data_IF_969139010329
#
_entry.id   IF_969139010329
#
_cell.length_a   1.000
_cell.length_b   1.000
_cell.length_c   1.000
_cell.angle_alpha   90.00
_cell.angle_beta   90.00
_cell.angle_gamma   90.00
#
_symmetry.space_group_name_H-M   'P 1'
#
loop_
_entity.id
_entity.type
_entity.pdbx_description
1 polymer ?
#
# COMPACT_ATOMS: atom_id res chain seq x y z
N UNK A 1 -7.37 68.64 -44.71
CA UNK A 1 -9.18 68.98 -44.95
C UNK A 1 -9.89 67.57 -44.98
N UNK A 2 -10.50 67.61 -43.88
CA UNK A 2 -11.30 68.09 -43.01
C UNK A 2 -11.70 67.75 -41.76
N UNK A 3 -11.31 67.71 -40.35
CA UNK A 3 -12.18 68.66 -39.25
C UNK A 3 -13.59 67.82 -39.71
N UNK A 4 -14.73 68.13 -38.36
CA UNK A 4 -14.22 67.40 -36.80
C UNK A 4 -15.73 66.84 -36.89
N UNK A 5 -15.94 66.17 -35.49
CA UNK A 5 -17.27 66.65 -34.56
C UNK A 5 -16.75 65.94 -33.41
N UNK A 6 -17.59 66.88 -32.59
CA UNK A 6 -17.19 66.51 -31.12
C UNK A 6 -18.28 65.81 -30.01
N UNK A 7 -18.16 64.92 -28.85
CA UNK A 7 -18.49 65.04 -27.69
C UNK A 7 -20.12 64.76 -27.75
N UNK A 8 -20.35 64.58 -26.49
CA UNK A 8 -20.00 63.96 -25.05
C UNK A 8 -20.84 62.83 -24.16
N UNK A 9 -19.69 62.38 -23.12
CA UNK A 9 -20.06 62.02 -21.68
C UNK A 9 -21.27 61.05 -21.61
N UNK A 10 -20.42 59.92 -20.69
CA UNK A 10 -21.36 59.20 -19.87
C UNK A 10 -20.66 58.08 -18.73
N UNK A 11 -20.55 58.58 -17.52
CA UNK A 11 -19.73 57.15 -16.66
C UNK A 11 -20.21 55.89 -16.49
N UNK A 12 -19.58 54.36 -16.36
CA UNK A 12 -20.10 53.91 -15.79
C UNK A 12 -19.12 52.79 -15.44
N UNK A 13 -19.22 52.65 -13.98
CA UNK A 13 -18.74 51.68 -13.15
C UNK A 13 -17.53 50.78 -13.12
N UNK A 14 -16.67 50.91 -11.90
CA UNK A 14 -16.00 50.47 -11.08
C UNK A 14 -16.64 48.90 -11.01
N UNK A 15 -16.39 48.07 -11.50
CA UNK A 15 -16.44 46.57 -11.42
C UNK A 15 -15.87 46.60 -10.16
N UNK A 16 -16.30 45.98 -8.86
CA UNK A 16 -15.35 45.15 -7.48
C UNK A 16 -14.82 44.15 -8.08
N UNK A 17 -13.72 43.85 -7.45
CA UNK A 17 -13.16 42.88 -7.26
C UNK A 17 -13.53 41.76 -6.78
N UNK A 18 -13.85 40.76 -7.71
CA UNK A 18 -14.66 39.59 -6.74
C UNK A 18 -13.39 39.10 -5.86
N UNK A 19 -13.78 38.68 -4.80
CA UNK A 19 -12.96 38.23 -3.63
C UNK A 19 -12.86 36.67 -4.07
N UNK A 20 -11.48 36.68 -4.43
CA UNK A 20 -11.24 35.18 -4.28
C UNK A 20 -11.28 34.62 -2.71
N UNK A 21 -12.20 33.98 -2.48
CA UNK A 21 -12.38 33.42 -1.43
C UNK A 21 -11.26 32.21 -1.88
N UNK A 22 -10.35 31.99 -1.03
CA UNK A 22 -9.67 30.86 -1.00
C UNK A 22 -10.38 29.82 0.01
N UNK A 23 -10.35 28.86 -1.28
CA UNK A 23 -11.03 27.31 -0.43
C UNK A 23 -10.35 27.15 1.00
N UNK A 24 -11.50 27.08 1.48
CA UNK A 24 -11.19 26.63 3.00
C UNK A 24 -10.86 25.43 3.40
N UNK A 25 -9.49 24.78 4.24
CA UNK A 25 -8.99 23.69 4.58
C UNK A 25 -10.17 22.85 4.70
N UNK A 26 -9.93 21.15 4.25
CA UNK A 26 -10.77 20.21 5.26
C UNK A 26 -10.93 20.26 6.56
N UNK A 27 -11.34 20.77 7.07
CA UNK A 27 -11.32 20.60 8.41
C UNK A 27 -12.95 20.54 9.44
N UNK A 28 -13.09 19.35 10.15
CA UNK A 28 -14.01 19.03 10.56
C UNK A 28 -14.56 19.82 11.56
N UNK A 29 -16.09 19.75 11.85
CA UNK A 29 -16.74 20.97 12.16
C UNK A 29 -16.67 20.05 14.07
N UNK A 30 -16.61 20.66 14.80
CA UNK A 30 -16.59 20.64 16.48
C UNK A 30 -17.48 19.19 16.49
N UNK A 31 -18.32 18.94 16.04
CA UNK A 31 -19.16 17.72 16.34
C UNK A 31 -18.68 16.56 15.60
N UNK A 32 -18.48 16.60 14.40
CA UNK A 32 -17.70 15.23 13.74
C UNK A 32 -16.32 15.29 14.27
N UNK A 33 -15.63 16.15 14.84
CA UNK A 33 -13.94 15.93 15.51
C UNK A 33 -14.64 14.99 16.90
N UNK A 34 -15.59 15.61 17.98
CA UNK A 34 -15.85 14.96 19.13
C UNK A 34 -16.53 13.34 18.58
N UNK A 35 -17.05 13.51 18.12
CA UNK A 35 -17.53 11.78 17.65
C UNK A 35 -16.65 11.18 17.26
N UNK A 36 -15.72 11.80 16.41
CA UNK A 36 -14.22 10.70 16.03
C UNK A 36 -13.18 10.36 17.08
N UNK A 37 -13.28 11.74 18.21
CA UNK A 37 -12.46 10.75 19.34
C UNK A 37 -13.18 10.10 20.80
N UNK A 38 -14.19 10.15 20.40
CA UNK A 38 -15.30 9.21 21.24
C UNK A 38 -15.02 8.04 20.95
N UNK A 39 -15.02 7.61 19.50
CA UNK A 39 -15.11 6.35 18.63
C UNK A 39 -13.65 6.04 18.61
N UNK A 40 -12.59 6.82 18.86
CA UNK A 40 -11.20 6.63 18.84
C UNK A 40 -11.22 6.30 20.46
N UNK A 41 -11.08 6.75 21.17
CA UNK A 41 -10.94 6.36 22.54
C UNK A 41 -11.96 4.94 23.17
N UNK A 42 -13.11 4.59 22.70
CA UNK A 42 -13.54 3.46 22.96
C UNK A 42 -12.79 2.27 22.25
N UNK A 43 -12.37 2.88 20.79
CA UNK A 43 -11.37 1.17 20.03
C UNK A 43 -10.28 1.37 20.69
N UNK A 44 -9.84 2.69 21.69
CA UNK A 44 -8.01 2.05 22.31
C UNK A 44 -8.30 1.61 23.24
N UNK A 45 -9.69 1.43 24.16
CA UNK A 45 -9.80 0.99 25.54
C UNK A 45 -10.03 -0.66 25.34
N UNK A 46 -10.15 -1.08 24.25
CA UNK A 46 -10.06 -2.56 23.58
C UNK A 46 -8.52 -3.23 23.70
N UNK A 47 -7.94 -2.08 23.47
CA UNK A 47 -6.53 -2.97 23.46
C UNK A 47 -5.68 -2.38 25.18
N UNK A 48 -6.57 -1.89 25.80
CA UNK A 48 -6.07 -1.51 27.05
C UNK A 48 -6.65 -2.41 28.86
N UNK A 49 -7.57 -2.97 28.34
CA UNK A 49 -8.89 -3.63 28.72
C UNK A 49 -8.39 -5.04 28.94
N UNK A 50 -7.58 -5.71 30.14
CA UNK A 50 -7.19 -6.28 30.76
C UNK A 50 -8.51 -6.06 32.06
N UNK A 51 -9.22 -7.64 31.62
CA UNK A 51 -9.94 -8.65 32.26
C UNK A 51 -11.52 -7.81 32.98
N UNK A 52 -11.77 -5.94 32.88
CA UNK A 52 -12.95 -5.80 33.69
C UNK A 52 -14.50 -5.91 32.91
N UNK A 53 -14.15 -5.55 31.66
CA UNK A 53 -15.48 -5.64 30.67
C UNK A 53 -15.37 -7.22 29.84
N UNK A 54 -16.65 -7.91 29.86
CA UNK A 54 -16.55 -9.25 28.84
C UNK A 54 -16.64 -8.35 27.41
N UNK A 55 -15.92 -9.09 26.62
CA UNK A 55 -15.36 -8.77 25.56
C UNK A 55 -16.65 -8.40 24.15
N UNK A 56 -18.32 -9.35 24.48
CA UNK A 56 -18.83 -8.98 23.70
C UNK A 56 -19.59 -7.65 24.04
N UNK A 57 -19.75 -6.71 25.08
CA UNK A 57 -20.54 -5.75 25.09
C UNK A 57 -19.71 -4.41 24.85
N UNK A 58 -18.46 -4.43 24.53
CA UNK A 58 -17.53 -3.64 24.23
C UNK A 58 -17.76 -3.12 22.89
N UNK A 59 -18.04 -4.69 21.94
CA UNK A 59 -17.62 -4.63 20.79
C UNK A 59 -18.83 -4.12 20.64
N UNK A 60 -19.91 -4.95 20.84
CA UNK A 60 -21.67 -4.59 20.51
C UNK A 60 -21.68 -2.67 20.39
N UNK A 61 -21.00 -2.08 21.21
CA UNK A 61 -20.78 -0.58 21.47
C UNK A 61 -20.39 -0.03 19.97
N UNK A 62 -19.62 -0.56 19.54
CA UNK A 62 -18.82 0.05 18.01
C UNK A 62 -18.93 -0.58 17.02
N UNK A 63 -19.87 0.45 16.24
CA UNK A 63 -20.78 -0.03 14.56
C UNK A 63 -19.57 0.77 13.38
N UNK A 64 -20.18 0.40 12.07
CA UNK A 64 -19.68 1.38 11.21
C UNK A 64 -19.44 2.68 11.08
N UNK A 65 -20.89 3.48 11.88
CA UNK A 65 -20.74 4.70 12.10
C UNK A 65 -19.66 5.21 12.86
N UNK A 66 -19.55 4.39 14.12
CA UNK A 66 -18.30 4.81 14.66
C UNK A 66 -17.01 4.88 14.24
N UNK A 67 -16.47 3.86 13.52
CA UNK A 67 -15.39 3.20 12.60
C UNK A 67 -15.10 4.65 11.18
N UNK A 68 -16.37 5.08 10.98
CA UNK A 68 -16.75 5.76 9.85
C UNK A 68 -16.13 7.25 10.91
N UNK A 69 -16.89 7.84 11.69
CA UNK A 69 -16.51 9.12 12.68
C UNK A 69 -15.13 8.88 13.18
N UNK A 70 -14.56 7.81 13.74
CA UNK A 70 -12.84 7.85 13.97
C UNK A 70 -11.90 8.00 12.71
N UNK A 71 -12.22 7.20 11.30
CA UNK A 71 -11.83 7.45 10.51
C UNK A 71 -11.74 9.31 9.93
N UNK A 72 -12.76 9.78 10.15
CA UNK A 72 -12.89 11.13 9.59
C UNK A 72 -11.56 11.90 10.01
N UNK A 73 -11.26 11.51 11.46
CA UNK A 73 -10.38 12.43 12.18
C UNK A 73 -8.86 12.35 10.99
N UNK A 74 -8.96 11.12 10.27
CA UNK A 74 -7.44 11.40 9.07
C UNK A 74 -7.46 12.55 8.14
N UNK A 75 -8.79 12.96 8.08
CA UNK A 75 -9.12 14.11 7.07
C UNK A 75 -8.68 15.51 7.38
N UNK A 76 -8.29 15.73 8.63
CA UNK A 76 -7.57 16.80 9.80
C UNK A 76 -6.67 17.19 9.85
N UNK A 77 -5.69 17.70 9.61
CA UNK A 77 -4.29 17.89 10.16
C UNK A 77 -4.42 18.26 11.28
N UNK A 78 -5.14 19.04 12.37
CA UNK A 78 -5.26 19.00 12.91
C UNK A 78 -5.55 17.73 14.51
N UNK A 79 -6.42 16.43 13.87
CA UNK A 79 -6.87 16.23 14.42
C UNK A 79 -5.99 14.33 14.27
N UNK A 80 -5.71 14.39 13.21
CA UNK A 80 -4.90 12.90 12.70
C UNK A 80 -3.54 12.49 13.24
N UNK A 81 -2.78 13.65 14.38
CA UNK A 81 -2.32 13.41 15.27
C UNK A 81 -2.84 12.34 16.69
N UNK A 82 -3.87 12.11 16.49
CA UNK A 82 -4.89 11.90 17.52
C UNK A 82 -5.20 9.78 17.50
N UNK A 83 -4.66 9.75 15.56
CA UNK A 83 -4.65 8.30 15.29
C UNK A 83 -3.00 7.68 15.77
N UNK A 84 -2.19 8.50 16.31
CA UNK A 84 -0.86 7.80 16.60
C UNK A 84 -0.94 6.96 17.80
N UNK A 85 -1.47 6.70 17.80
CA UNK A 85 -1.48 5.28 19.28
C UNK A 85 -1.99 4.11 18.67
N UNK A 86 -0.44 3.24 19.27
CA UNK A 86 -0.92 1.89 19.18
C UNK A 86 -1.95 1.17 19.65
N UNK A 87 -2.51 1.51 20.78
CA UNK A 87 -3.72 1.24 21.46
C UNK A 87 -4.78 0.76 20.12
N UNK A 88 -5.37 1.98 19.27
CA UNK A 88 -6.37 2.06 18.17
C UNK A 88 -5.62 0.71 16.98
N UNK A 89 -4.86 0.81 16.65
CA UNK A 89 -4.02 -0.39 16.14
C UNK A 89 -4.34 -1.91 16.80
N UNK A 90 -3.87 -1.62 17.59
CA UNK A 90 -4.53 -3.30 18.61
C UNK A 90 -5.69 -3.45 18.66
N UNK A 91 -6.48 -2.39 19.13
CA UNK A 91 -8.27 -2.29 19.17
C UNK A 91 -8.95 -2.34 17.54
N UNK A 92 -8.35 -2.16 16.45
CA UNK A 92 -8.94 -2.33 15.59
C UNK A 92 -8.64 -3.79 15.16
N UNK A 93 -7.50 -4.27 15.52
CA UNK A 93 -6.91 -6.14 15.27
C UNK A 93 -8.12 -6.76 16.15
N UNK A 94 -8.41 -6.41 17.51
CA UNK A 94 -9.26 -6.81 18.24
C UNK A 94 -11.04 -6.92 17.90
N UNK A 95 -11.00 -5.78 16.99
CA UNK A 95 -12.08 -5.88 16.76
C UNK A 95 -12.59 -6.93 15.43
N UNK A 96 -11.68 -6.97 14.77
CA UNK A 96 -11.68 -8.16 13.36
C UNK A 96 -11.70 -9.40 14.05
N UNK A 97 -10.63 -9.89 14.89
CA UNK A 97 -10.58 -11.11 15.43
C UNK A 97 -11.75 -11.38 16.06
N UNK A 98 -11.92 -10.76 17.22
CA UNK A 98 -13.90 -11.13 17.68
C UNK A 98 -14.63 -11.15 17.05
N UNK A 99 -15.06 -10.32 15.56
CA UNK A 99 -16.11 -10.37 14.93
C UNK A 99 -15.66 -11.83 14.18
N UNK A 100 -14.79 -12.32 13.52
CA UNK A 100 -13.95 -13.28 12.43
C UNK A 100 -14.76 -14.56 13.57
N UNK A 101 -14.25 -14.62 14.69
CA UNK A 101 -14.34 -15.87 15.75
C UNK A 101 -15.82 -16.35 15.98
N UNK A 102 -16.67 -15.18 16.29
CA UNK A 102 -18.15 -15.17 16.43
C UNK A 102 -19.01 -15.81 14.70
N UNK A 103 -18.01 -16.05 13.75
CA UNK A 103 -18.65 -16.05 12.52
C UNK A 103 -19.16 -17.59 12.35
N UNK A 104 -19.68 -18.18 12.34
CA UNK A 104 -19.97 -19.76 12.52
C UNK A 104 -19.88 -20.03 10.91
N UNK A 105 -18.94 -20.42 9.96
CA UNK A 105 -18.50 -20.48 8.75
C UNK A 105 -17.33 -20.08 8.30
N UNK A 106 -16.62 -20.19 6.91
CA UNK A 106 -15.96 -19.63 6.31
C UNK A 106 -16.39 -18.38 5.59
N UNK A 107 -16.50 -17.55 6.03
CA UNK A 107 -16.95 -16.58 5.31
C UNK A 107 -15.34 -15.53 5.92
N UNK A 108 -15.37 -14.77 4.56
CA UNK A 108 -13.77 -13.83 4.51
C UNK A 108 -14.26 -12.85 5.07
N UNK A 109 -13.54 -12.17 5.87
CA UNK A 109 -13.38 -10.83 6.67
C UNK A 109 -13.42 -9.46 5.74
N UNK A 110 -13.07 -9.74 4.42
CA UNK A 110 -13.21 -8.53 3.55
C UNK A 110 -14.42 -8.67 2.85
N UNK A 111 -14.95 -9.09 3.08
CA UNK A 111 -16.61 -9.72 2.50
C UNK A 111 -17.66 -8.03 3.32
N UNK A 112 -16.97 -8.06 4.32
CA UNK A 112 -18.20 -7.36 5.37
C UNK A 112 -17.75 -5.74 5.41
N UNK A 113 -18.39 -5.07 5.44
CA UNK A 113 -17.92 -3.51 5.48
C UNK A 113 -17.39 -3.24 6.97
N UNK A 114 -17.77 -3.58 8.05
CA UNK A 114 -17.27 -3.65 9.40
C UNK A 114 -15.74 -3.85 9.69
N UNK A 115 -15.64 -5.25 9.34
CA UNK A 115 -14.23 -5.38 8.81
C UNK A 115 -13.14 -5.28 8.16
N UNK A 116 -13.35 -4.22 6.66
CA UNK A 116 -13.04 -3.91 6.26
C UNK A 116 -12.87 -2.18 6.62
N UNK A 117 -13.83 -1.54 7.33
CA UNK A 117 -13.33 -0.46 7.98
C UNK A 117 -12.67 -0.61 9.19
N UNK A 118 -12.76 -1.17 9.77
CA UNK A 118 -11.66 -1.75 11.31
C UNK A 118 -9.99 -2.17 10.58
N UNK A 119 -10.08 -2.51 9.41
CA UNK A 119 -8.49 -3.08 8.20
C UNK A 119 -8.09 -1.13 8.18
N UNK A 120 -8.93 -0.78 7.56
CA UNK A 120 -8.53 0.45 6.51
C UNK A 120 -7.72 1.50 8.16
N UNK A 121 -8.44 1.60 8.96
CA UNK A 121 -8.16 2.61 10.08
C UNK A 121 -7.53 1.97 11.00
N UNK A 122 -7.49 0.55 11.21
CA UNK A 122 -5.43 -0.30 11.63
C UNK A 122 -4.27 0.49 10.87
N UNK A 123 -5.02 0.45 9.28
CA UNK A 123 -3.47 0.95 8.19
C UNK A 123 -3.15 2.31 8.37
N UNK A 124 -4.43 3.07 8.57
CA UNK A 124 -3.90 4.70 8.86
C UNK A 124 -3.80 4.53 9.82
N UNK A 125 -3.92 4.60 11.02
CA UNK A 125 -3.35 4.47 12.63
C UNK A 125 -2.16 4.01 12.66
N UNK A 126 -1.60 2.71 12.29
CA UNK A 126 -0.26 2.14 11.88
C UNK A 126 0.75 3.10 11.01
N UNK A 127 0.44 3.79 10.20
CA UNK A 127 1.56 4.38 9.21
C UNK A 127 1.45 5.72 9.97
N UNK A 128 0.25 6.64 10.65
CA UNK A 128 0.71 7.40 11.24
C UNK A 128 1.73 6.97 12.30
N UNK A 129 1.19 6.20 13.51
CA UNK A 129 2.27 5.82 14.05
C UNK A 129 3.70 5.77 13.86
N UNK A 130 4.20 4.85 12.38
CA UNK A 130 5.49 4.86 12.00
C UNK A 130 5.89 6.80 11.75
N UNK A 131 5.43 7.42 11.36
CA UNK A 131 5.50 8.58 11.18
C UNK A 131 5.54 9.64 11.95
N UNK A 132 5.13 9.69 13.33
CA UNK A 132 5.17 10.16 14.41
C UNK A 132 6.80 9.24 15.10
N UNK A 133 6.29 8.41 15.29
CA UNK A 133 7.71 7.63 15.83
C UNK A 133 9.55 7.88 15.08
N UNK A 134 8.95 8.23 14.08
CA UNK A 134 10.90 8.19 13.29
C UNK A 134 10.43 9.88 13.86
N UNK A 135 9.45 10.78 14.28
CA UNK A 135 9.96 12.12 14.37
C UNK A 135 9.57 12.86 13.06
N UNK A 136 8.89 11.93 11.59
CA UNK A 136 8.06 13.05 10.51
C UNK A 136 7.24 14.01 10.53
N UNK A 137 5.84 13.14 10.86
CA UNK A 137 4.58 13.65 11.12
C UNK A 137 4.42 15.06 11.17
N UNK A 138 5.30 15.58 11.97
CA UNK A 138 4.60 17.13 12.62
C UNK A 138 5.64 18.12 11.12
N UNK A 139 6.54 17.98 10.56
CA UNK A 139 7.20 18.30 9.78
C UNK A 139 6.54 18.11 8.35
N UNK A 140 5.75 16.78 8.16
CA UNK A 140 5.01 16.90 6.78
C UNK A 140 3.29 17.72 7.34
N UNK A 141 3.09 17.69 8.52
CA UNK A 141 1.61 17.96 8.73
C UNK A 141 2.07 19.66 8.42
N UNK A 142 2.88 20.29 8.69
CA UNK A 142 3.33 22.26 9.01
C UNK A 142 3.43 22.26 7.19
N UNK A 143 3.74 21.49 6.32
CA UNK A 143 4.25 21.80 4.88
C UNK A 143 2.61 21.11 4.39
N UNK A 144 1.92 20.83 4.48
CA UNK A 144 0.92 20.52 3.98
C UNK A 144 -0.17 21.80 4.34
N UNK A 145 -0.02 22.08 5.62
CA UNK A 145 -1.02 23.41 5.86
C UNK A 145 -0.14 24.42 5.49
N UNK A 146 0.95 24.62 4.80
CA UNK A 146 1.41 25.72 3.98
C UNK A 146 0.71 25.89 2.09
N UNK A 147 1.50 24.14 1.90
CA UNK A 147 1.09 24.27 0.31
C UNK A 147 0.16 23.55 -0.57
N UNK A 148 -0.90 22.49 0.32
CA UNK A 148 -2.17 22.19 0.03
C UNK A 148 -2.82 22.14 0.81
N UNK A 149 -3.69 22.79 1.87
CA UNK A 149 -4.61 22.80 3.25
C UNK A 149 -6.34 22.41 2.51
N UNK A 150 -6.39 22.20 1.73
CA UNK A 150 -7.46 21.73 1.16
C UNK A 150 -7.45 19.74 1.07
N UNK A 151 -6.28 19.17 0.62
CA UNK A 151 -6.01 17.49 0.92
C UNK A 151 -5.94 16.77 2.22
N UNK A 152 -6.93 15.93 1.66
CA UNK A 152 -7.06 15.08 3.30
C UNK A 152 -5.38 14.76 3.87
N UNK A 153 -5.43 14.59 5.07
CA UNK A 153 -4.17 14.67 6.01
C UNK A 153 -3.55 13.49 5.93
N UNK A 154 -4.58 12.35 5.85
CA UNK A 154 -3.81 10.70 5.63
C UNK A 154 -3.13 10.37 4.30
N UNK A 155 -3.77 11.06 2.89
CA UNK A 155 -3.15 11.13 1.96
C UNK A 155 -1.86 11.64 2.19
N UNK A 156 -1.26 12.28 2.82
CA UNK A 156 0.17 12.96 2.71
C UNK A 156 0.64 12.13 3.69
N UNK A 157 0.16 11.28 4.74
CA UNK A 157 0.65 10.36 5.13
C UNK A 157 1.03 9.11 4.35
N UNK A 158 -0.22 8.57 3.77
CA UNK A 158 0.20 7.62 2.32
C UNK A 158 0.96 7.68 1.10
N UNK A 159 1.44 9.41 1.12
CA UNK A 159 3.08 9.85 0.26
C UNK A 159 3.74 8.81 1.24
N UNK A 160 3.82 9.64 2.39
CA UNK A 160 5.26 9.70 2.81
C UNK A 160 6.04 8.46 3.94
N UNK A 161 5.13 7.66 4.09
CA UNK A 161 5.27 6.49 4.42
C UNK A 161 6.32 5.29 3.94
N UNK A 162 5.84 5.13 2.63
CA UNK A 162 6.94 4.61 1.66
C UNK A 162 8.17 5.11 1.43
N UNK A 163 8.47 6.35 1.56
CA UNK A 163 10.07 7.51 1.51
C UNK A 163 10.34 7.46 2.79
N UNK A 164 10.18 6.83 3.90
CA UNK A 164 10.53 6.45 5.20
C UNK A 164 11.00 5.31 5.65
N UNK A 165 9.69 4.16 5.21
CA UNK A 165 10.17 2.82 4.86
C UNK A 165 11.41 2.87 3.88
N UNK A 166 11.38 3.10 2.89
CA UNK A 166 12.88 2.68 1.98
C UNK A 166 14.34 3.26 2.37
N UNK A 167 14.22 4.48 3.52
CA UNK A 167 15.19 4.80 4.04
C UNK A 167 15.47 4.17 5.14
N UNK A 168 14.26 3.79 5.54
CA UNK A 168 14.33 2.42 6.86
C UNK A 168 15.43 0.78 6.56
N UNK A 169 14.45 0.63 5.24
CA UNK A 169 15.26 -0.56 4.61
C UNK A 169 16.89 -0.74 4.06
N UNK A 170 16.98 0.44 3.63
CA UNK A 170 18.51 0.91 3.42
C UNK A 170 19.38 0.96 4.69
N UNK A 171 18.93 1.75 5.69
CA UNK A 171 19.18 1.73 7.16
C UNK A 171 19.69 -0.11 7.33
N UNK A 172 18.56 -0.50 7.45
CA UNK A 172 19.25 -2.18 7.49
C UNK A 172 19.48 -3.18 6.80
N UNK A 173 20.00 -2.48 5.50
CA UNK A 173 20.81 -3.22 4.58
C UNK A 173 22.32 -2.95 5.00
N UNK A 174 22.44 -1.77 5.36
CA UNK A 174 23.70 -1.21 6.40
C UNK A 174 23.94 -2.04 7.34
N UNK A 175 23.14 -2.67 8.04
CA UNK A 175 23.29 -3.01 9.16
C UNK A 175 22.62 -2.81 10.65
N UNK A 176 21.88 -1.52 10.26
CA UNK A 176 21.36 -0.71 10.98
C UNK A 176 20.01 -1.21 11.74
N UNK A 177 19.44 -0.83 12.92
CA UNK A 177 17.97 -1.84 13.49
C UNK A 177 16.98 -0.62 13.24
N UNK A 178 15.86 -0.98 12.69
CA UNK A 178 14.56 -0.60 12.45
C UNK A 178 13.65 -1.37 13.32
N UNK A 179 13.84 -1.85 14.45
CA UNK A 179 12.91 -2.64 15.09
C UNK A 179 12.17 -1.25 16.38
N UNK A 180 13.08 -0.78 16.62
CA UNK A 180 13.27 0.48 17.60
C UNK A 180 11.53 1.10 17.22
N UNK A 181 11.04 0.98 15.94
CA UNK A 181 10.09 2.10 15.67
C UNK A 181 8.93 1.13 16.04
N UNK A 182 8.54 -0.22 16.34
CA UNK A 182 7.63 -1.05 16.64
C UNK A 182 7.76 -1.09 18.30
N UNK A 183 9.06 -0.82 18.97
CA UNK A 183 9.02 -1.34 20.44
C UNK A 183 9.19 -2.81 20.53
N UNK A 184 10.38 -2.85 19.36
CA UNK A 184 10.65 -4.74 19.78
C UNK A 184 12.29 -4.49 19.87
N UNK A 185 12.65 -3.11 19.82
CA UNK A 185 14.53 -3.70 20.28
C UNK A 185 14.58 -2.17 20.61
N UNK A 186 15.65 -1.66 21.79
CA UNK A 186 15.75 -0.56 22.52
C UNK A 186 17.20 -0.29 21.61
N UNK A 187 17.41 1.22 21.60
CA UNK A 187 18.89 1.55 20.92
C UNK A 187 18.81 2.92 21.93
N UNK A 188 20.50 2.93 21.76
CA UNK A 188 20.90 4.62 22.74
C UNK A 188 20.61 5.88 21.68
N UNK A 189 20.23 5.19 20.19
CA UNK A 189 20.07 6.53 19.48
C UNK A 189 18.71 6.82 19.37
N UNK A 190 17.52 5.89 20.00
CA UNK A 190 16.29 6.91 19.92
C UNK A 190 15.56 6.38 21.47
N UNK A 191 14.20 7.03 21.29
CA UNK A 191 13.62 7.35 22.28
C UNK A 191 12.70 5.84 22.73
N UNK A 192 12.87 5.23 24.18
CA UNK A 192 12.01 3.54 24.22
C UNK A 192 10.66 4.55 23.54
N UNK A 193 10.12 3.37 22.70
CA UNK A 193 8.63 3.43 22.33
C UNK A 193 7.66 2.17 22.76
N UNK A 194 6.50 3.15 23.66
CA UNK A 194 5.83 1.74 23.42
C UNK A 194 5.56 0.83 22.71
N UNK A 195 4.94 -0.58 22.78
CA UNK A 195 4.89 -1.66 21.98
C UNK A 195 3.68 -1.40 20.90
N UNK A 196 4.10 -1.42 19.47
CA UNK A 196 2.62 -0.94 18.42
C UNK A 196 2.25 -2.08 18.56
N UNK A 197 2.75 -3.47 18.45
CA UNK A 197 1.69 -4.73 18.08
C UNK A 197 2.56 -5.31 18.58
N UNK A 198 2.46 -6.45 20.05
CA UNK A 198 3.17 -7.69 19.88
C UNK A 198 3.27 -8.61 18.56
N UNK A 199 4.32 -10.12 18.38
CA UNK A 199 4.51 -10.55 17.35
C UNK A 199 3.57 -11.39 17.12
N UNK A 200 3.08 -11.88 18.23
CA UNK A 200 1.82 -12.73 17.45
C UNK A 200 0.38 -12.07 16.94
N UNK A 201 0.09 -10.88 17.47
CA UNK A 201 -0.75 -10.22 17.14
C UNK A 201 -0.29 -9.81 15.06
N UNK A 202 1.16 -9.28 15.36
CA UNK A 202 1.44 -9.78 13.71
C UNK A 202 1.27 -10.78 12.92
N UNK A 203 1.73 -12.18 13.55
CA UNK A 203 1.58 -13.15 13.22
C UNK A 203 0.07 -13.49 13.00
N UNK A 204 -1.04 -13.16 13.75
CA UNK A 204 -2.62 -13.27 13.20
C UNK A 204 -2.61 -12.32 12.13
N UNK A 205 -2.21 -11.00 12.02
CA UNK A 205 -2.96 -10.15 11.40
C UNK A 205 -2.13 -10.60 10.15
N UNK A 206 -1.07 -11.44 9.93
CA UNK A 206 -0.19 -11.43 8.19
C UNK A 206 -1.19 -13.25 8.20
N UNK A 207 -1.41 -13.73 9.13
CA UNK A 207 -1.89 -15.71 8.65
C UNK A 207 -3.60 -14.79 8.06
N UNK A 208 -4.35 -13.85 8.44
CA UNK A 208 -5.28 -13.31 8.42
C UNK A 208 -5.50 -12.69 6.64
N UNK A 209 -4.60 -11.94 6.27
CA UNK A 209 -4.63 -11.58 5.42
C UNK A 209 -3.70 -12.78 4.17
N UNK A 210 -2.92 -13.37 4.65
CA UNK A 210 -3.00 -14.56 3.61
C UNK A 210 -3.46 -15.68 3.35
N UNK A 211 -4.18 -16.36 4.42
CA UNK A 211 -5.72 -17.49 3.97
C UNK A 211 -6.95 -16.79 3.61
N UNK A 212 -7.14 -15.19 3.17
CA UNK A 212 -7.83 -14.37 2.71
C UNK A 212 -7.62 -13.57 1.38
N UNK A 213 -5.87 -13.76 0.94
CA UNK A 213 -5.27 -12.71 0.15
C UNK A 213 -6.20 -12.81 -1.23
N UNK A 214 -7.31 -13.47 -1.57
CA UNK A 214 -7.86 -13.01 -2.51
C UNK A 214 -8.54 -12.13 -2.71
N UNK A 215 -9.76 -12.61 -1.44
CA UNK A 215 -10.83 -11.32 -1.38
C UNK A 215 -9.87 -10.09 -0.55
N UNK A 216 -8.94 -10.02 0.08
CA UNK A 216 -8.00 -8.84 0.54
C UNK A 216 -7.63 -8.13 -0.73
N UNK A 217 -7.06 -8.53 -1.60
CA UNK A 217 -6.95 -8.16 -3.26
C UNK A 217 -7.66 -7.42 -3.77
N UNK A 218 -8.92 -8.38 -3.85
CA UNK A 218 -10.50 -7.67 -4.28
C UNK A 218 -11.42 -6.24 -3.29
N UNK A 219 -10.83 -6.20 -2.37
CA UNK A 219 -11.56 -5.19 -1.27
C UNK A 219 -10.36 -4.10 -2.01
N UNK A 220 -8.84 -4.46 -2.05
CA UNK A 220 -8.29 -3.50 -2.34
C UNK A 220 -8.15 -2.68 -3.57
N UNK A 221 -8.39 -3.56 -4.48
CA UNK A 221 -9.16 -3.49 -6.22
C UNK A 221 -10.43 -1.81 -5.77
N UNK A 222 -11.37 -2.60 -4.80
CA UNK A 222 -12.33 -2.24 -5.39
C UNK A 222 -13.30 -0.72 -4.16
N UNK A 223 -12.26 -0.60 -3.54
CA UNK A 223 -12.04 0.85 -2.66
C UNK A 223 -11.04 1.79 -2.56
N UNK A 224 -11.23 3.05 -2.37
CA UNK A 224 -10.40 4.02 -1.87
C UNK A 224 -9.49 3.39 -0.56
N UNK A 225 -8.36 2.43 -0.74
CA UNK A 225 -7.97 1.94 0.73
C UNK A 225 -6.35 2.68 1.27
N UNK A 226 -6.44 3.08 2.25
CA UNK A 226 -5.25 3.66 2.37
C UNK A 226 -3.47 2.85 2.21
N UNK A 227 -2.92 3.73 1.97
CA UNK A 227 -1.39 2.86 1.57
C UNK A 227 -1.08 1.72 2.90
N UNK A 228 -0.33 0.82 2.22
CA UNK A 228 -0.11 -0.36 2.44
C UNK A 228 1.36 -0.76 3.09
N UNK A 229 2.57 0.10 2.55
CA UNK A 229 3.98 0.23 2.98
C UNK A 229 4.21 -0.16 4.06
N UNK A 230 3.33 0.91 4.97
CA UNK A 230 3.56 0.61 6.47
C UNK A 230 3.40 -0.82 7.09
N UNK A 231 2.39 -1.11 6.32
CA UNK A 231 2.29 -3.02 7.06
C UNK A 231 2.98 -3.63 6.48
N UNK A 232 3.06 -3.60 5.12
CA UNK A 232 4.62 -4.70 3.96
C UNK A 232 5.48 -4.37 5.11
N UNK A 233 6.10 -3.20 5.20
CA UNK A 233 7.43 -2.99 6.08
C UNK A 233 7.18 -4.00 7.23
N UNK A 234 6.37 -3.69 8.29
CA UNK A 234 6.21 -4.34 9.58
C UNK A 234 5.85 -5.78 9.48
N UNK A 235 5.57 -6.88 8.15
CA UNK A 235 6.14 -8.26 8.19
C UNK A 235 7.05 -8.38 7.57
N UNK A 236 7.89 -7.44 7.02
CA UNK A 236 9.18 -8.01 6.33
C UNK A 236 10.26 -7.88 7.30
N UNK A 237 9.71 -7.06 8.75
CA UNK A 237 10.84 -7.25 9.42
C UNK A 237 10.25 -8.04 10.71
N UNK A 238 9.13 -8.23 10.69
CA UNK A 238 8.71 -10.00 11.12
C UNK A 238 9.20 -10.95 10.87
N UNK A 239 9.20 -11.57 9.72
CA UNK A 239 10.35 -12.48 8.50
C UNK A 239 11.53 -12.24 9.38
N UNK A 240 12.46 -10.66 9.46
CA UNK A 240 13.41 -11.26 9.93
C UNK A 240 13.75 -11.30 11.63
N UNK A 241 12.64 -10.98 12.46
CA UNK A 241 12.42 -11.17 13.82
C UNK A 241 12.26 -12.71 13.81
N UNK A 242 11.34 -13.05 13.09
CA UNK A 242 11.65 -15.06 13.25
C UNK A 242 12.38 -15.78 12.64
N UNK A 243 13.45 -15.06 12.23
CA UNK A 243 14.94 -15.48 11.44
C UNK A 243 15.92 -15.71 12.25
N UNK A 244 15.86 -14.30 13.06
CA UNK A 244 17.33 -13.85 13.50
C UNK A 244 17.29 -13.88 14.77
N UNK A 245 15.94 -13.36 15.37
CA UNK A 245 15.57 -13.76 17.45
C UNK A 245 14.91 -15.42 17.72
N UNK A 246 14.07 -15.45 16.89
CA UNK A 246 13.50 -16.89 17.03
C UNK A 246 14.11 -17.87 17.35
N UNK A 247 14.81 -18.06 15.71
CA UNK A 247 15.58 -19.29 15.17
C UNK A 247 14.78 -20.09 14.41
N UNK A 248 13.49 -19.61 14.19
CA UNK A 248 12.00 -20.61 14.07
C UNK A 248 12.33 -20.94 12.81
N UNK A 249 12.30 -22.25 12.56
CA UNK A 249 12.57 -22.84 11.05
C UNK A 249 11.15 -22.48 10.47
N UNK A 250 9.68 -21.77 10.53
CA UNK A 250 9.11 -21.44 9.70
C UNK A 250 8.94 -20.51 9.36
N UNK A 251 10.30 -19.52 9.79
CA UNK A 251 10.94 -18.04 8.93
C UNK A 251 10.77 -18.14 7.56
N UNK A 252 11.00 -19.40 6.91
CA UNK A 252 10.74 -19.22 5.01
C UNK A 252 9.59 -18.89 5.00
N UNK A 253 8.31 -19.81 5.26
CA UNK A 253 7.41 -19.60 5.31
C UNK A 253 6.64 -18.28 5.36
N UNK A 254 6.96 -17.99 6.27
CA UNK A 254 6.23 -16.85 6.81
C UNK A 254 6.60 -15.96 5.36
N UNK A 255 8.56 -15.48 5.41
CA UNK A 255 9.00 -14.58 3.86
C UNK A 255 8.11 -14.85 2.83
N UNK A 256 7.36 -16.29 2.30
CA UNK A 256 7.10 -16.44 0.88
C UNK A 256 6.15 -15.60 0.72
N UNK A 257 4.84 -15.88 2.13
CA UNK A 257 3.67 -15.24 2.44
C UNK A 257 3.72 -13.63 2.12
N UNK A 258 4.85 -13.30 2.98
CA UNK A 258 5.19 -11.62 2.78
C UNK A 258 5.17 -11.41 1.49
N UNK A 259 6.72 -11.94 0.68
CA UNK A 259 6.68 -12.16 -1.03
C UNK A 259 5.54 -11.95 -1.61
N UNK A 260 4.60 -12.85 -1.63
CA UNK A 260 3.11 -12.82 -2.11
C UNK A 260 2.49 -11.72 -2.17
N UNK A 261 2.38 -11.13 -0.95
CA UNK A 261 1.61 -10.20 -0.29
C UNK A 261 1.88 -9.06 -1.09
N UNK A 262 2.98 -8.88 -0.75
CA UNK A 262 3.22 -7.70 -1.04
C UNK A 262 4.15 -7.48 -2.91
N UNK A 263 4.35 -9.02 -3.02
CA UNK A 263 3.63 -8.72 -5.08
C UNK A 263 2.42 -8.64 -5.20
N UNK A 264 1.26 -8.68 -4.60
CA UNK A 264 0.39 -8.61 -4.78
C UNK A 264 -0.21 -6.94 -4.97
N UNK A 265 0.05 -6.65 -3.95
CA UNK A 265 -0.24 -5.30 -3.57
C UNK A 265 0.86 -4.43 -4.96
N UNK A 266 1.81 -4.75 -5.13
CA UNK A 266 2.72 -3.61 -5.65
C UNK A 266 1.74 -3.79 -7.23
N UNK A 267 0.63 -4.96 -8.05
CA UNK A 267 0.01 -4.71 -8.74
C UNK A 267 -1.59 -3.45 -8.38
N UNK A 268 -1.33 -3.05 -7.95
CA UNK A 268 -2.80 -2.25 -7.29
C UNK A 268 -2.19 -0.61 -6.39
N UNK A 269 -1.02 -1.02 -6.06
CA UNK A 269 -0.68 0.29 -5.06
C UNK A 269 -0.38 1.13 -6.15
N UNK A 270 -0.89 2.53 -5.31
CA UNK A 270 -0.45 3.78 -5.88
C UNK A 270 0.64 4.16 -6.31
N UNK A 271 1.23 5.41 -7.03
CA UNK A 271 2.44 5.36 -7.44
C UNK A 271 3.14 5.75 -6.41
N UNK A 272 2.99 6.81 -5.31
CA UNK A 272 4.37 6.37 -4.30
C UNK A 272 4.39 5.85 -3.24
N UNK A 273 3.22 4.36 -3.16
CA UNK A 273 3.78 3.04 -2.47
C UNK A 273 4.13 2.17 -3.17
N UNK A 274 4.59 2.00 -4.41
CA UNK A 274 4.56 1.35 -5.04
C UNK A 274 6.36 0.63 -5.36
N UNK A 275 7.11 1.73 -4.72
CA UNK A 275 9.10 1.65 -4.57
C UNK A 275 9.10 0.93 -3.04
N UNK A 276 8.77 1.56 -2.14
CA UNK A 276 8.60 0.50 -1.10
C UNK A 276 7.95 -0.50 -1.25
N UNK A 277 7.12 -0.79 -1.60
CA UNK A 277 6.52 -1.90 -2.01
C UNK A 277 7.38 -3.37 -2.46
N UNK A 278 8.15 -2.93 -4.16
CA UNK A 278 8.78 -3.60 -4.55
C UNK A 278 10.14 -3.64 -3.86
N UNK A 279 10.53 -2.96 -2.98
CA UNK A 279 11.96 -3.08 -2.10
C UNK A 279 11.64 -3.91 -1.37
N UNK A 280 10.20 -4.08 -0.58
CA UNK A 280 9.95 -5.41 0.74
C UNK A 280 9.73 -6.25 -0.17
N UNK A 281 9.09 -6.36 -1.22
CA UNK A 281 8.98 -7.29 -1.99
C UNK A 281 10.50 -8.18 -2.45
N UNK A 282 11.25 -7.43 -2.90
CA UNK A 282 12.93 -7.95 -3.44
C UNK A 282 13.69 -8.20 -1.72
N UNK A 283 13.57 -7.62 -0.16
CA UNK A 283 13.92 -7.92 0.61
C UNK A 283 13.29 -9.50 1.21
N UNK A 284 12.39 -9.70 0.64
CA UNK A 284 11.87 -10.88 0.93
C UNK A 284 11.64 -12.09 0.06
N UNK A 285 12.35 -11.49 -1.23
CA UNK A 285 12.57 -12.22 -2.49
C UNK A 285 13.66 -13.42 -1.94
N UNK A 286 13.32 -14.60 -2.81
CA UNK A 286 13.49 -15.56 -2.88
C UNK A 286 14.24 -16.45 -3.87
N UNK A 287 15.85 -17.29 -4.39
CA UNK A 287 16.23 -17.14 -5.42
C UNK A 287 15.08 -17.68 -6.19
N UNK A 288 14.58 -16.85 -7.46
CA UNK A 288 13.77 -17.32 -8.56
C UNK A 288 14.51 -18.61 -9.10
N UNK A 289 13.71 -20.04 -9.30
CA UNK A 289 14.03 -21.06 -10.65
C UNK A 289 12.93 -21.01 -11.48
N UNK A 290 13.50 -20.94 -12.57
CA UNK A 290 12.48 -21.03 -14.05
C UNK A 290 11.46 -22.50 -13.89
N UNK A 291 12.32 -23.82 -13.18
CA UNK A 291 11.46 -24.88 -13.27
C UNK A 291 10.64 -24.94 -11.92
N UNK A 292 10.74 -24.23 -10.80
CA UNK A 292 9.80 -24.42 -9.59
C UNK A 292 8.84 -23.51 -9.53
N UNK A 293 8.14 -23.12 -10.50
CA UNK A 293 7.01 -21.97 -10.23
C UNK A 293 5.98 -22.39 -9.50
N UNK A 294 5.57 -21.91 -8.33
CA UNK A 294 4.46 -21.93 -7.30
C UNK A 294 3.50 -21.22 -7.85
N UNK A 295 2.08 -21.95 -7.78
CA UNK A 295 1.29 -21.00 -8.64
C UNK A 295 0.95 -20.15 -6.93
N UNK A 296 0.54 -18.65 -7.65
CA UNK A 296 0.00 -17.82 -6.12
C UNK A 296 -1.19 -17.50 -6.04
N UNK A 297 -2.07 -17.81 -7.55
CA UNK A 297 -3.36 -18.05 -7.32
C UNK A 297 -3.77 -18.60 -6.58
N UNK A 298 -5.20 -18.29 -5.82
CA UNK A 298 -6.21 -19.20 -5.10
C UNK A 298 -7.22 -20.31 -6.26
N UNK A 299 -7.66 -20.12 -6.72
CA UNK A 299 -8.53 -20.08 -7.97
C UNK A 299 -8.36 -19.09 -9.36
N UNK A 300 -9.44 -20.16 -10.66
CA UNK A 300 -9.44 -19.58 -11.84
C UNK A 300 -9.62 -17.62 -12.05
N UNK A 301 -10.53 -17.59 -10.89
CA UNK A 301 -10.84 -15.97 -10.82
C UNK A 301 -10.08 -15.03 -10.26
N UNK A 302 -9.10 -15.64 -9.47
CA UNK A 302 -8.18 -15.13 -8.60
C UNK A 302 -6.85 -14.96 -9.40
N UNK A 303 -6.97 -15.87 -10.81
CA UNK A 303 -5.49 -16.01 -11.73
C UNK A 303 -6.18 -14.73 -12.31
N UNK A 304 -7.18 -14.74 -13.49
CA UNK A 304 -7.75 -13.76 -13.95
C UNK A 304 -7.70 -12.44 -13.04
N UNK A 305 -7.68 -11.94 -11.95
CA UNK A 305 -7.48 -10.27 -11.23
C UNK A 305 -6.84 -10.13 -11.23
N UNK A 306 -5.23 -11.04 -10.45
CA UNK A 306 -3.67 -11.11 -10.77
C UNK A 306 -3.82 -10.34 -12.33
N UNK A 307 -4.04 -11.14 -13.00
CA UNK A 307 -3.51 -11.22 -14.87
C UNK A 307 -4.30 -9.45 -15.03
N UNK A 308 -5.48 -9.48 -15.29
CA UNK A 308 -5.93 -7.90 -15.05
C UNK A 308 -5.56 -6.84 -14.73
N UNK A 309 -4.93 -6.98 -13.20
CA UNK A 309 -4.49 -5.79 -12.29
C UNK A 309 -3.21 -5.61 -12.86
N UNK A 310 -2.34 -6.65 -13.00
CA UNK A 310 -1.09 -6.52 -13.85
C UNK A 310 -1.39 -5.43 -15.25
N UNK A 311 -2.50 -6.43 -16.19
CA UNK A 311 -2.34 -5.40 -17.56
C UNK A 311 -2.87 -4.07 -17.22
N UNK A 312 -3.80 -4.14 -16.07
CA UNK A 312 -4.33 -2.20 -15.94
C UNK A 312 -2.64 -1.54 -15.10
N UNK A 313 -2.35 -2.10 -14.69
CA UNK A 313 -0.95 -1.55 -13.79
C UNK A 313 -0.08 -0.80 -14.95
N UNK A 314 0.04 -1.68 -15.81
CA UNK A 314 1.30 -1.69 -17.08
C UNK A 314 0.44 -0.39 -17.95
N UNK A 315 -0.90 -0.56 -18.10
CA UNK A 315 -1.11 0.47 -19.00
C UNK A 315 -1.59 1.86 -18.77
N UNK A 316 -1.39 1.91 -17.27
CA UNK A 316 -1.61 3.41 -16.54
C UNK A 316 -0.11 4.42 -16.88
N UNK A 317 0.56 3.71 -17.32
CA UNK A 317 2.09 4.28 -17.10
C UNK A 317 2.55 5.20 -18.76
N UNK A 318 1.77 6.09 -19.08
CA UNK A 318 2.13 7.33 -19.82
C UNK A 318 3.09 8.06 -19.23
N UNK A 319 3.50 7.92 -17.84
CA UNK A 319 4.43 9.06 -17.21
C UNK A 319 5.87 8.68 -17.04
N UNK A 320 6.83 9.37 -18.15
CA UNK A 320 8.28 8.34 -17.69
C UNK A 320 8.75 8.43 -17.05
N UNK A 321 8.51 9.63 -15.92
CA UNK A 321 9.19 9.58 -14.55
C UNK A 321 9.07 8.35 -14.15
N UNK A 322 7.69 7.65 -13.62
CA UNK A 322 7.30 6.65 -13.22
C UNK A 322 8.04 5.65 -13.26
N UNK A 323 8.19 5.20 -15.08
CA UNK A 323 9.18 4.04 -15.72
C UNK A 323 10.47 4.73 -15.19
N UNK A 324 11.40 5.51 -15.15
CA UNK A 324 12.48 5.50 -14.64
C UNK A 324 12.83 5.09 -13.30
N UNK A 325 12.08 4.81 -12.16
CA UNK A 325 12.22 5.25 -11.18
C UNK A 325 11.75 3.05 -10.52
N UNK A 326 10.99 3.00 -11.53
CA UNK A 326 10.23 1.19 -11.66
C UNK A 326 11.20 0.47 -11.60
N UNK A 327 11.46 -0.66 -10.61
CA UNK A 327 11.81 -1.73 -11.15
C UNK A 327 11.33 -2.77 -11.43
N UNK A 328 10.83 -3.15 -12.68
CA UNK A 328 9.71 -3.66 -13.18
C UNK A 328 9.83 -5.45 -12.97
N UNK A 329 10.98 -5.67 -12.05
CA UNK A 329 11.35 -7.14 -12.62
C UNK A 329 10.51 -7.98 -11.20
N UNK A 330 9.92 -7.16 -10.40
CA UNK A 330 9.19 -7.53 -9.37
C UNK A 330 7.41 -8.12 -9.90
N UNK A 331 7.03 -6.84 -10.64
CA UNK A 331 6.27 -7.73 -11.33
C UNK A 331 6.03 -9.08 -12.16
N UNK A 332 7.08 -8.80 -12.74
CA UNK A 332 7.38 -9.77 -14.24
C UNK A 332 7.55 -10.95 -13.28
N UNK A 333 8.07 -11.33 -11.67
CA UNK A 333 8.13 -12.63 -11.55
C UNK A 333 6.71 -12.91 -11.02
N UNK A 334 5.17 -11.91 -10.93
CA UNK A 334 4.01 -12.22 -10.60
C UNK A 334 3.23 -13.15 -11.45
N UNK A 335 3.70 -12.60 -12.92
CA UNK A 335 2.71 -13.61 -13.92
C UNK A 335 2.88 -14.45 -14.02
N UNK A 336 4.41 -15.44 -14.38
CA UNK A 336 4.08 -16.77 -14.28
C UNK A 336 3.46 -17.42 -13.23
N UNK A 337 3.39 -16.97 -11.91
CA UNK A 337 2.84 -17.62 -10.92
C UNK A 337 1.39 -17.30 -11.15
N UNK A 338 1.28 -16.70 -11.49
CA UNK A 338 -0.42 -16.49 -11.92
C UNK A 338 -0.82 -16.73 -12.89
N UNK A 339 -0.25 -17.67 -14.00
CA UNK A 339 -0.99 -17.90 -15.16
C UNK A 339 -1.83 -19.36 -14.97
N UNK A 340 -2.89 -19.54 -15.18
CA UNK A 340 -3.64 -20.61 -15.23
C UNK A 340 -4.11 -20.87 -16.99
N UNK A 341 -5.17 -21.94 -17.13
CA UNK A 341 -5.30 -22.59 -18.04
C UNK A 341 -6.41 -21.62 -18.60
N UNK A 342 -7.11 -20.86 -17.84
CA UNK A 342 -8.33 -20.03 -17.88
C UNK A 342 -7.84 -18.84 -18.24
N UNK A 343 -7.01 -18.35 -17.83
CA UNK A 343 -6.12 -16.99 -18.35
C UNK A 343 -5.47 -16.59 -19.56
N UNK A 344 -5.60 -17.48 -20.49
CA UNK A 344 -5.12 -17.85 -22.01
C UNK A 344 -5.05 -16.69 -23.11
N UNK A 345 -6.23 -16.33 -22.89
CA UNK A 345 -7.33 -14.92 -23.28
C UNK A 345 -6.46 -13.74 -23.08
N UNK A 346 -5.99 -13.93 -21.23
CA UNK A 346 -5.05 -12.54 -21.37
C UNK A 346 -3.68 -12.24 -21.99
N UNK A 347 -3.30 -13.27 -21.98
CA UNK A 347 -1.51 -13.58 -21.95
C UNK A 347 -0.89 -12.48 -23.01
N UNK A 348 -1.72 -12.66 -24.07
CA UNK A 348 -1.35 -11.74 -25.42
C UNK A 348 -1.60 -10.48 -25.22
N UNK A 349 -2.43 -9.97 -24.15
CA UNK A 349 -2.44 -8.49 -23.71
C UNK A 349 -1.38 -8.58 -22.82
N UNK A 350 -1.05 -9.40 -21.75
CA UNK A 350 0.10 -9.17 -20.96
C UNK A 350 1.70 -9.06 -21.83
N UNK A 351 1.61 -9.72 -22.58
CA UNK A 351 2.86 -9.93 -23.37
C UNK A 351 2.93 -8.52 -24.41
N UNK A 352 2.28 -8.19 -24.48
CA UNK A 352 2.38 -6.56 -25.02
C UNK A 352 2.51 -5.59 -24.29
N UNK A 353 1.87 -5.62 -22.85
CA UNK A 353 2.00 -4.41 -22.17
C UNK A 353 3.43 -4.53 -21.52
N UNK A 354 3.67 -5.92 -21.19
CA UNK A 354 5.27 -6.14 -20.74
C UNK A 354 6.05 -5.58 -21.76
N UNK A 355 5.90 -5.94 -23.37
CA UNK A 355 7.14 -5.03 -24.69
C UNK A 355 7.06 -3.80 -23.99
N UNK A 356 5.44 -3.35 -23.67
CA UNK A 356 5.90 -1.79 -24.24
C UNK A 356 6.05 -0.92 -23.13
N UNK A 357 5.72 -2.06 -22.01
CA UNK A 357 6.38 -0.71 -20.61
C UNK A 357 7.88 -1.00 -20.75
N UNK A 358 8.69 -2.62 -20.81
CA UNK A 358 9.94 -2.93 -21.25
C UNK A 358 10.72 -1.75 -22.34
N UNK A 359 10.10 -1.13 -23.09
CA UNK A 359 11.14 -0.30 -24.10
C UNK A 359 10.84 0.67 -23.75
N UNK A 360 9.83 1.48 -23.04
CA UNK A 360 9.89 2.64 -22.58
C UNK A 360 10.58 2.93 -21.26
N UNK A 361 10.90 2.09 -20.38
CA UNK A 361 11.98 1.66 -19.39
C UNK A 361 13.31 2.00 -19.98
N UNK A 362 13.82 1.24 -21.27
CA UNK A 362 15.09 1.50 -21.83
C UNK A 362 15.30 3.13 -22.63
N UNK A 363 14.03 3.66 -23.29
CA UNK A 363 13.76 4.54 -23.18
C UNK A 363 14.23 5.81 -22.45
N UNK A 364 13.32 5.75 -21.46
CA UNK A 364 13.76 6.09 -20.21
C UNK A 364 14.85 6.15 -19.56
N UNK A 365 15.52 5.15 -19.63
CA UNK A 365 16.92 5.16 -18.86
C UNK A 365 17.90 5.62 -20.14
N UNK A 366 18.29 6.35 -21.18
CA UNK A 366 18.94 6.89 -21.99
C UNK A 366 19.20 8.30 -21.75
N UNK A 367 20.53 8.94 -22.20
CA UNK A 367 21.04 9.49 -20.94
C UNK A 367 21.23 11.23 -21.30
N UNK A 368 20.07 11.92 -20.65
CA UNK A 368 20.27 13.08 -20.52
C UNK A 368 20.43 13.75 -18.81
N UNK A 369 20.91 12.40 -17.93
CA UNK A 369 21.30 13.44 -16.65
C UNK A 369 21.85 12.04 -16.14
N UNK A 370 22.90 12.93 -15.35
CA UNK A 370 24.74 12.44 -14.95
C UNK A 370 24.14 11.43 -14.08
N UNK A 371 23.91 10.05 -14.30
CA UNK A 371 23.74 9.11 -13.36
C UNK A 371 24.92 8.58 -12.83
N UNK A 372 24.96 7.92 -11.17
CA UNK A 372 26.23 7.67 -10.86
C UNK A 372 26.44 6.93 -11.52
N UNK A 373 27.70 6.31 -12.80
CA UNK A 373 28.60 5.60 -12.59
C UNK A 373 28.34 3.85 -12.55
N UNK A 374 27.23 3.48 -12.72
CA UNK A 374 26.70 2.01 -12.93
C UNK A 374 26.51 1.63 -14.58
N UNK A 375 27.31 1.05 -15.30
CA UNK A 375 27.74 0.78 -16.19
C UNK A 375 26.23 0.38 -16.90
N UNK A 376 25.61 1.30 -17.85
CA UNK A 376 24.45 1.18 -18.37
C UNK A 376 23.97 0.01 -19.24
N UNK A 377 25.18 -0.72 -19.66
CA UNK A 377 25.37 -2.04 -20.44
C UNK A 377 24.42 -3.42 -19.13
N UNK A 378 24.96 -2.90 -18.20
CA UNK A 378 24.93 -3.89 -16.55
C UNK A 378 23.34 -3.64 -16.24
N UNK A 379 22.65 -2.95 -16.77
CA UNK A 379 21.14 -2.48 -15.93
C UNK A 379 20.66 -2.82 -16.98
N UNK A 380 20.59 -2.89 -18.52
CA UNK A 380 20.14 -2.99 -19.87
C UNK A 380 20.05 -4.53 -19.81
N UNK A 381 21.21 -5.06 -19.76
CA UNK A 381 21.82 -6.76 -19.22
C UNK A 381 20.28 -7.25 -18.23
N UNK A 382 20.76 -6.79 -17.23
CA UNK A 382 20.09 -7.35 -15.98
C UNK A 382 18.50 -6.94 -16.16
N UNK A 383 17.61 -6.02 -16.99
CA UNK A 383 16.64 -5.82 -17.60
C UNK A 383 16.15 -6.75 -18.76
N UNK A 384 16.94 -7.40 -19.41
CA UNK A 384 16.88 -7.72 -20.91
C UNK A 384 16.67 -9.12 -20.41
N UNK A 385 18.26 -9.82 -19.35
CA UNK A 385 17.88 -11.05 -18.63
C UNK A 385 16.74 -11.10 -17.38
N UNK A 386 16.53 -10.61 -17.03
CA UNK A 386 14.46 -10.76 -16.09
C UNK A 386 13.27 -10.88 -16.99
N UNK A 387 13.08 -9.60 -18.34
CA UNK A 387 11.85 -9.46 -19.44
C UNK A 387 12.01 -10.68 -20.14
N UNK A 388 12.87 -11.09 -20.71
CA UNK A 388 12.97 -12.07 -21.44
C UNK A 388 12.95 -13.61 -20.79
N UNK A 389 13.34 -13.62 -19.82
CA UNK A 389 13.47 -14.94 -18.68
C UNK A 389 12.05 -14.78 -18.43
N UNK A 390 11.43 -13.79 -17.90
CA UNK A 390 9.62 -13.96 -17.47
C UNK A 390 9.18 -14.16 -18.83
N UNK A 391 9.55 -13.65 -20.14
CA UNK A 391 8.50 -13.46 -21.31
C UNK A 391 8.60 -15.11 -21.89
N UNK A 392 9.66 -15.96 -21.48
CA UNK A 392 10.01 -16.96 -22.35
C UNK A 392 9.41 -18.10 -21.28
N UNK A 393 8.89 -18.02 -20.18
CA UNK A 393 8.10 -19.06 -19.23
C UNK A 393 6.58 -18.72 -19.76
N UNK A 394 6.16 -17.73 -20.12
CA UNK A 394 5.03 -17.46 -20.75
C UNK A 394 4.86 -18.28 -21.90
N UNK A 395 5.55 -18.14 -22.48
CA UNK A 395 5.79 -18.67 -24.11
C UNK A 395 6.15 -20.11 -24.10
N UNK A 396 6.92 -20.73 -22.47
CA UNK A 396 7.16 -22.23 -23.03
C UNK A 396 6.45 -22.58 -22.00
N UNK A 397 5.33 -23.97 -22.58
CA UNK A 397 4.73 -24.32 -21.55
C UNK A 397 5.38 -25.13 -20.69
N UNK A 398 5.22 -25.17 -19.26
CA UNK A 398 6.08 -26.42 -18.18
C UNK A 398 4.84 -27.58 -18.12
N UNK A 399 5.20 -28.24 -17.65
CA UNK A 399 4.69 -29.80 -17.61
C UNK A 399 3.78 -29.89 -16.36
N UNK A 400 2.79 -28.96 -16.36
CA UNK A 400 1.54 -28.90 -15.92
C UNK A 400 0.61 -29.13 -16.75
N UNK A 401 0.39 -30.43 -17.56
CA UNK A 401 -0.31 -30.69 -18.44
C UNK A 401 -0.33 -29.19 -20.03
N UNK A 402 0.10 -29.75 -21.17
CA UNK A 402 0.20 -29.54 -22.05
C UNK A 402 -1.15 -28.18 -22.67
N UNK A 403 -1.03 -26.67 -22.65
CA UNK A 403 -1.19 -26.08 -23.00
C UNK A 403 -1.93 -26.37 -23.84
N UNK A 404 -2.41 -26.23 -24.57
CA UNK A 404 -3.12 -26.43 -26.17
C UNK A 404 -3.52 -24.62 -26.48
N UNK A 405 -2.81 -24.54 -27.15
CA UNK A 405 -2.82 -22.49 -28.04
C UNK A 405 -4.19 -23.23 -29.09
N UNK A 406 -5.26 -22.99 -28.80
CA UNK A 406 -6.46 -23.30 -29.59
C UNK A 406 -6.47 -21.49 -30.12
N UNK A 407 -6.19 -21.77 -31.39
CA UNK A 407 -6.31 -20.21 -32.62
C UNK A 407 -7.84 -19.71 -32.39
N UNK A 408 -8.26 -18.87 -31.41
CA UNK A 408 -9.40 -18.12 -31.85
C UNK A 408 -9.45 -17.59 -33.17
N UNK A 409 -10.17 -18.40 -33.93
CA UNK A 409 -10.83 -18.21 -35.13
C UNK A 409 -11.95 -16.95 -35.09
N UNK A 410 -11.61 -15.65 -35.43
CA UNK A 410 -12.64 -14.58 -35.46
C UNK A 410 -12.91 -14.61 -36.82
N UNK A 411 -14.48 -15.27 -37.26
CA UNK A 411 -14.73 -15.25 -37.98
C UNK A 411 -15.00 -13.59 -38.62
#
# INVERSE_FOLDING_TARGET
MSASNHSPMGPTEHAQASSHTSPSPMRLDSESKQAGLSAVSRISQLATGGQLLSPPEVVMGIDVPSLVSAMRLSLDISTIKRLASPAIVKGCLLLIKITTDRRSGPTSPFSYEYERMCFRLLVVSLNVCLLFRWGKLDKFLEVLELIQPEQAAYLIVDTKVPVEVLDQLTVADMGGSCDWVFGWSTTSQHPIQPLLLSQTDVAYLLKLLWDDRKNWLQAMISYANPGQSGLMFLFSRYVVYERDFQYNPAWETIRKRVFELAGRYSLIADRDQLFATCAISDANGYPWHPTKIIPMHVDAEDSRTIMTSFIKRLSLNDDMDMIKRQDPTVMLRIVPRAADKTCQDLLPEVIRQTIKFGWAYVIAVTPDEEMPSGDMSDKLDAFTQIQFTSLMILVKPYEFESYSLTPSIRT
#
